data_IF_988641564102
#
_entry.id   IF_988641564102
#
_cell.length_a   1.000
_cell.length_b   1.000
_cell.length_c   1.000
_cell.angle_alpha   90.00
_cell.angle_beta   90.00
_cell.angle_gamma   90.00
#
_symmetry.space_group_name_H-M   'P 1'
#
loop_
_entity.id
_entity.type
_entity.pdbx_description
1 polymer ?
#
# COMPACT_ATOMS: atom_id res chain seq x y z
N UNK A 1 -4.57 12.31 33.79
CA UNK A 1 -4.70 10.72 33.96
C UNK A 1 -4.42 10.03 32.77
N UNK A 2 -4.40 9.12 33.08
CA UNK A 2 -3.62 7.91 32.40
C UNK A 2 -4.19 7.09 31.77
N UNK A 3 -3.88 7.22 30.43
CA UNK A 3 -4.52 6.40 28.82
C UNK A 3 -4.18 5.12 28.91
N UNK A 4 -4.05 4.07 30.05
CA UNK A 4 -4.05 3.06 30.19
C UNK A 4 -4.30 1.97 28.69
N UNK A 5 -3.53 1.98 27.95
CA UNK A 5 -4.00 0.97 26.57
C UNK A 5 -3.75 -0.37 27.85
N UNK A 6 -5.22 -1.21 27.13
CA UNK A 6 -5.49 -2.17 27.96
C UNK A 6 -5.16 -3.03 26.72
N UNK A 7 -4.20 -3.35 26.62
CA UNK A 7 -3.44 -4.19 25.81
C UNK A 7 -4.15 -6.19 25.88
N UNK A 8 -5.42 -6.01 24.78
CA UNK A 8 -5.78 -7.55 24.91
C UNK A 8 -5.32 -8.48 24.42
N UNK A 9 -4.73 -9.73 25.17
CA UNK A 9 -4.08 -10.50 24.28
C UNK A 9 -4.23 -10.72 23.19
N UNK A 10 -3.40 -10.94 21.99
CA UNK A 10 -4.16 -11.11 20.60
C UNK A 10 -4.73 -9.78 19.88
N UNK A 11 -5.02 -8.73 20.69
CA UNK A 11 -4.68 -7.27 19.38
C UNK A 11 -3.74 -6.40 19.82
N UNK A 12 -3.32 -6.18 18.33
CA UNK A 12 -2.21 -5.45 17.84
C UNK A 12 -3.40 -4.22 17.59
N UNK A 13 -2.58 -3.02 18.75
CA UNK A 13 -3.36 -1.93 18.44
C UNK A 13 -2.04 -0.70 17.66
N UNK A 14 -2.24 -0.35 16.18
CA UNK A 14 -1.14 0.09 16.21
C UNK A 14 -2.04 1.98 16.45
N UNK A 15 -1.34 2.77 17.52
CA UNK A 15 -0.92 4.02 17.19
C UNK A 15 0.66 3.84 17.34
N UNK A 16 1.57 2.78 16.19
CA UNK A 16 2.66 2.42 16.48
C UNK A 16 3.70 4.05 16.04
N UNK A 17 4.46 4.37 16.59
CA UNK A 17 5.14 4.72 15.95
C UNK A 17 6.29 3.97 15.22
N UNK A 18 5.97 3.65 14.28
CA UNK A 18 6.80 2.90 13.07
C UNK A 18 7.30 4.04 12.61
N UNK A 19 8.48 3.93 12.75
CA UNK A 19 8.91 5.40 11.50
C UNK A 19 8.15 5.68 10.19
N UNK A 20 7.78 6.51 9.90
CA UNK A 20 6.63 6.63 8.22
C UNK A 20 7.61 7.13 7.72
N UNK A 21 8.40 7.32 7.55
CA UNK A 21 9.88 7.03 6.60
C UNK A 21 9.72 5.44 6.15
N UNK A 22 9.11 5.46 5.08
CA UNK A 22 9.90 3.92 4.43
C UNK A 22 10.72 3.87 4.02
N UNK A 23 11.84 3.62 4.53
CA UNK A 23 13.25 3.95 4.34
C UNK A 23 13.64 3.10 3.16
N UNK A 24 13.01 3.12 1.95
CA UNK A 24 13.64 3.05 0.68
C UNK A 24 14.99 4.17 0.36
N UNK A 25 15.31 4.40 1.07
CA UNK A 25 15.83 5.77 1.41
C UNK A 25 17.23 5.98 0.93
N UNK A 26 17.76 5.19 0.10
CA UNK A 26 18.34 5.43 -1.21
C UNK A 26 18.32 4.68 -2.73
N UNK A 27 17.14 4.73 -2.49
CA UNK A 27 16.22 4.35 -4.02
C UNK A 27 15.70 5.18 -4.75
N UNK A 28 14.71 5.28 -3.61
CA UNK A 28 13.12 5.56 -3.98
C UNK A 28 12.62 6.91 -3.25
N UNK A 29 13.13 7.31 -2.89
CA UNK A 29 13.36 8.67 -1.90
C UNK A 29 11.74 8.53 -0.98
N UNK A 30 11.00 9.77 -0.44
CA UNK A 30 10.30 8.77 0.62
C UNK A 30 8.53 9.50 0.27
N UNK A 31 7.86 8.87 0.68
CA UNK A 31 6.26 9.91 0.41
C UNK A 31 5.23 9.71 2.27
N UNK A 32 5.10 10.94 2.35
CA UNK A 32 4.30 10.96 3.84
C UNK A 32 3.39 10.65 3.59
N UNK A 33 3.52 9.49 4.34
CA UNK A 33 2.27 8.40 4.90
C UNK A 33 0.57 8.81 5.43
N UNK A 34 0.55 10.24 6.15
CA UNK A 34 -0.26 10.78 6.63
C UNK A 34 -1.12 11.75 5.44
N UNK A 35 -0.28 11.38 4.46
CA UNK A 35 -1.41 12.19 3.55
C UNK A 35 -1.75 11.23 2.55
N UNK A 36 -1.42 9.95 2.49
CA UNK A 36 -1.75 8.61 1.54
C UNK A 36 -3.28 8.11 2.30
N UNK A 37 -2.69 7.97 3.73
CA UNK A 37 -3.63 7.17 4.70
C UNK A 37 -4.53 8.29 4.94
N UNK A 38 -4.94 9.32 4.18
CA UNK A 38 -6.10 10.42 4.77
C UNK A 38 -6.28 10.97 5.96
N UNK A 39 -5.28 10.98 6.92
CA UNK A 39 -5.05 11.91 7.98
C UNK A 39 -6.02 13.29 8.83
N UNK A 40 -4.81 13.83 7.16
CA UNK A 40 -4.95 14.91 7.50
C UNK A 40 -6.73 16.01 6.69
N UNK A 41 -7.27 14.99 6.35
CA UNK A 41 -8.75 15.15 6.00
C UNK A 41 -9.74 14.72 7.42
N UNK A 42 -9.07 14.15 8.02
CA UNK A 42 -9.91 13.90 9.04
C UNK A 42 -10.12 14.95 10.38
N UNK A 43 -11.17 15.09 11.13
CA UNK A 43 -11.73 16.03 11.71
C UNK A 43 -11.53 16.16 13.27
N UNK A 44 -10.64 16.77 13.82
CA UNK A 44 -10.21 16.68 15.18
C UNK A 44 -11.45 17.21 15.93
N UNK A 45 -12.12 16.73 16.47
CA UNK A 45 -13.11 17.53 17.35
C UNK A 45 -13.25 18.63 18.77
N UNK A 46 -11.36 18.39 19.04
CA UNK A 46 -10.98 19.01 20.30
C UNK A 46 -10.43 20.34 19.81
N UNK A 47 -10.05 20.56 18.15
CA UNK A 47 -9.43 21.58 17.31
C UNK A 47 -10.49 22.43 17.11
N UNK A 48 -11.61 21.45 16.61
CA UNK A 48 -12.79 21.85 15.46
C UNK A 48 -11.95 22.08 14.09
N UNK A 49 -10.64 22.04 13.75
CA UNK A 49 -9.70 21.72 12.45
C UNK A 49 -9.59 20.12 12.18
N UNK A 50 -8.88 20.07 10.82
CA UNK A 50 -8.23 18.55 10.69
C UNK A 50 -7.25 18.49 11.34
N UNK A 51 -6.77 17.69 11.76
CA UNK A 51 -5.48 16.81 12.21
C UNK A 51 -4.14 16.84 11.18
N UNK A 52 -3.65 17.46 11.77
CA UNK A 52 -2.16 18.68 11.80
C UNK A 52 -1.18 17.24 11.39
N UNK A 53 -1.21 16.64 12.04
CA UNK A 53 -0.12 15.54 11.70
C UNK A 53 -0.66 13.59 12.81
N UNK A 54 0.00 12.97 12.51
CA UNK A 54 0.21 11.56 13.18
C UNK A 54 -0.10 11.81 14.77
N UNK A 55 0.66 12.70 15.59
CA UNK A 55 1.15 12.69 16.45
C UNK A 55 -0.12 13.18 17.42
N UNK A 56 -0.87 14.33 16.45
CA UNK A 56 -2.10 15.16 16.85
C UNK A 56 -3.33 14.08 17.27
N UNK A 57 -3.11 13.20 16.24
CA UNK A 57 -4.28 11.99 15.73
C UNK A 57 -4.25 11.27 16.90
N UNK A 58 -3.34 10.38 17.28
CA UNK A 58 -2.52 9.72 18.25
C UNK A 58 -2.99 10.13 19.88
N UNK A 59 -2.60 11.24 19.90
CA UNK A 59 -2.79 12.00 21.18
C UNK A 59 -4.07 12.54 21.57
N UNK A 60 -5.11 12.57 20.51
CA UNK A 60 -6.87 12.59 20.93
C UNK A 60 -7.12 11.20 21.00
N UNK A 61 -6.44 10.06 21.00
CA UNK A 61 -6.85 9.13 21.12
C UNK A 61 -7.35 8.59 19.94
N UNK A 62 -7.12 8.62 18.55
CA UNK A 62 -7.43 7.92 17.46
C UNK A 62 -6.46 6.81 17.21
N UNK A 63 -7.10 6.04 16.23
CA UNK A 63 -6.82 4.61 16.25
C UNK A 63 -6.23 4.32 14.55
N UNK A 64 -5.19 4.26 14.41
CA UNK A 64 -4.81 4.17 12.57
C UNK A 64 -5.18 2.97 12.46
N UNK A 65 -4.92 1.89 12.94
CA UNK A 65 -5.04 0.36 12.82
C UNK A 65 -5.10 -0.37 13.70
N UNK A 66 -6.16 -1.37 13.69
CA UNK A 66 -6.45 -1.97 15.06
C UNK A 66 -6.76 -3.57 14.39
N UNK A 67 -6.03 -4.97 14.66
CA UNK A 67 -6.90 -6.02 14.57
C UNK A 67 -6.59 -6.94 15.46
N UNK A 68 -6.94 -8.53 15.44
CA UNK A 68 -6.76 -9.53 15.67
C UNK A 68 -6.24 -10.60 15.06
N UNK A 69 -4.98 -11.34 15.90
CA UNK A 69 -4.29 -11.85 14.64
C UNK A 69 -4.43 -13.83 15.79
N UNK A 70 -5.35 -14.35 14.81
CA UNK A 70 -5.60 -15.77 15.11
C UNK A 70 -4.68 -16.64 14.13
N UNK A 71 -3.63 -17.74 14.21
CA UNK A 71 -3.13 -18.33 12.90
C UNK A 71 -2.93 -17.24 11.97
N UNK A 72 -3.14 -18.00 10.47
CA UNK A 72 -3.26 -16.59 9.58
C UNK A 72 -4.32 -16.12 9.43
N UNK A 73 -5.36 -15.78 9.85
CA UNK A 73 -7.06 -15.13 10.10
C UNK A 73 -6.16 -13.73 10.60
N UNK A 74 -6.81 -12.80 10.01
CA UNK A 74 -6.61 -11.05 10.77
C UNK A 74 -7.73 -10.50 10.62
N UNK A 75 -8.69 -10.57 11.64
CA UNK A 75 -9.84 -10.02 11.73
C UNK A 75 -9.44 -8.13 11.90
N UNK A 76 -10.01 -7.47 11.50
CA UNK A 76 -10.21 -6.08 11.39
C UNK A 76 -10.94 -5.64 12.58
N UNK A 77 -10.36 -4.74 13.45
CA UNK A 77 -11.31 -4.78 14.45
C UNK A 77 -11.94 -2.65 14.39
N UNK A 78 -10.61 -1.74 14.34
CA UNK A 78 -10.95 -0.54 14.06
C UNK A 78 -9.90 0.28 13.54
N UNK A 79 -9.75 1.20 12.84
CA UNK A 79 -8.80 2.45 12.35
C UNK A 79 -9.51 3.13 11.36
N UNK A 80 -8.29 3.64 10.62
CA UNK A 80 -9.15 4.59 9.47
C UNK A 80 -8.98 3.78 8.20
N UNK A 81 -10.42 3.75 7.35
CA UNK A 81 -10.76 3.15 6.34
C UNK A 81 -9.36 2.84 5.21
N UNK A 82 -8.81 3.55 5.30
CA UNK A 82 -7.22 2.78 4.69
C UNK A 82 -7.08 1.71 4.61
N UNK A 83 -7.21 1.08 6.15
CA UNK A 83 -6.40 0.02 6.47
C UNK A 83 -7.58 -1.42 6.45
N UNK A 84 -8.79 -0.33 6.20
CA UNK A 84 -9.90 -1.78 6.42
C UNK A 84 -9.71 -2.81 5.06
N UNK A 85 -9.92 -4.24 5.71
CA UNK A 85 -9.89 -5.06 5.22
C UNK A 85 -8.33 -5.46 5.03
N UNK A 86 -7.82 -6.37 6.16
CA UNK A 86 -6.48 -6.06 5.84
C UNK A 86 -5.74 -7.37 4.69
N UNK A 87 -6.96 -8.22 4.99
CA UNK A 87 -6.59 -9.80 4.33
C UNK A 87 -7.08 -9.65 2.90
N UNK A 88 -7.23 -8.62 2.64
CA UNK A 88 -8.10 -8.55 1.41
C UNK A 88 -7.02 -8.02 0.38
N UNK A 89 -6.58 -8.86 -0.69
CA UNK A 89 -5.87 -8.78 -2.29
C UNK A 89 -5.85 -7.30 -3.07
N UNK A 90 -7.64 -7.40 -2.73
CA UNK A 90 -7.91 -6.28 -4.12
C UNK A 90 -7.89 -4.97 -3.19
N UNK A 91 -7.98 -4.83 -1.86
CA UNK A 91 -7.89 -3.44 -0.81
C UNK A 91 -6.42 -3.40 -0.65
N UNK A 92 -5.87 -4.22 -1.01
CA UNK A 92 -4.41 -4.24 -0.62
C UNK A 92 -3.81 -3.53 -2.45
N UNK A 93 -4.17 -3.98 -2.97
CA UNK A 93 -4.16 -3.55 -4.60
C UNK A 93 -4.13 -2.10 -4.95
N UNK A 94 -5.46 -1.51 -3.97
CA UNK A 94 -6.04 -0.66 -3.94
C UNK A 94 -4.93 0.32 -3.40
N UNK A 95 -4.71 0.26 -2.04
CA UNK A 95 -3.66 1.15 -1.22
C UNK A 95 -2.27 1.28 -2.08
N UNK A 96 -2.03 0.16 -2.82
CA UNK A 96 -0.98 0.44 -3.66
C UNK A 96 -0.67 1.44 -4.66
N UNK A 97 -2.01 1.28 -5.37
CA UNK A 97 -2.56 2.38 -6.81
C UNK A 97 -2.84 3.51 -5.47
N UNK A 98 -2.85 4.11 -4.42
CA UNK A 98 -3.40 5.37 -3.82
C UNK A 98 -1.40 5.70 -3.76
N UNK A 99 -0.78 5.07 -2.77
CA UNK A 99 0.42 4.42 -3.08
C UNK A 99 1.51 5.70 -4.14
N UNK A 100 1.18 4.74 -4.78
CA UNK A 100 1.71 4.96 -6.11
C UNK A 100 1.27 5.91 -7.33
N UNK A 101 -0.07 6.87 -6.88
CA UNK A 101 -0.50 8.34 -7.49
C UNK A 101 -0.22 9.35 -6.41
N UNK A 102 0.64 8.93 -5.07
CA UNK A 102 0.81 9.84 -4.46
C UNK A 102 2.11 10.20 -4.12
N UNK A 103 3.15 8.90 -4.85
CA UNK A 103 4.53 9.25 -5.09
C UNK A 103 4.71 9.98 -6.68
N UNK A 104 3.54 9.71 -7.69
CA UNK A 104 3.66 10.26 -8.72
C UNK A 104 3.54 11.87 -8.54
N UNK A 105 2.52 11.90 -7.82
CA UNK A 105 2.37 13.60 -7.43
C UNK A 105 3.62 13.98 -7.12
N UNK A 106 4.10 13.51 -5.83
CA UNK A 106 5.39 14.06 -5.17
C UNK A 106 6.59 14.32 -6.43
N UNK A 107 6.87 13.76 -7.41
CA UNK A 107 7.79 13.78 -8.27
C UNK A 107 7.44 14.88 -9.07
N UNK A 108 6.07 14.91 -9.62
CA UNK A 108 5.74 16.19 -10.70
C UNK A 108 6.02 17.35 -9.81
N UNK A 109 5.84 17.55 -8.91
CA UNK A 109 6.15 18.65 -7.92
C UNK A 109 7.76 19.21 -7.78
N UNK A 110 8.64 18.66 -8.10
CA UNK A 110 10.12 18.85 -8.86
C UNK A 110 10.83 18.83 -7.29
N UNK A 111 10.38 18.01 -6.11
CA UNK A 111 10.86 18.24 -4.79
C UNK A 111 12.10 17.90 -4.60
N UNK A 112 13.25 18.52 -5.03
CA UNK A 112 14.37 18.47 -4.83
C UNK A 112 14.92 18.32 -2.75
N UNK A 113 14.77 17.34 -2.74
CA UNK A 113 14.94 17.21 -1.12
C UNK A 113 16.15 17.13 -0.28
N UNK A 114 16.31 18.12 0.33
CA UNK A 114 17.57 18.48 0.66
C UNK A 114 17.89 17.42 1.05
N UNK A 115 17.91 16.13 1.03
CA UNK A 115 18.81 15.33 1.74
C UNK A 115 18.84 14.31 1.23
N UNK A 116 18.08 13.78 0.45
CA UNK A 116 17.76 12.48 -0.54
C UNK A 116 18.15 12.35 -2.10
N UNK A 117 18.41 13.55 -2.75
CA UNK A 117 18.34 13.77 -4.03
C UNK A 117 17.06 13.88 -4.89
N UNK A 118 17.00 13.66 -5.89
CA UNK A 118 15.94 14.43 -6.92
C UNK A 118 15.18 12.65 -6.94
N UNK A 119 13.75 12.66 -6.43
CA UNK A 119 12.83 11.72 -6.84
C UNK A 119 12.81 11.41 -8.41
N UNK A 120 12.64 10.45 -8.99
CA UNK A 120 12.63 9.85 -10.48
C UNK A 120 11.29 8.91 -10.60
N UNK A 121 10.25 9.57 -11.69
CA UNK A 121 9.03 8.60 -12.27
C UNK A 121 8.96 7.03 -12.03
N UNK A 122 8.53 6.26 -11.92
CA UNK A 122 8.23 5.11 -11.83
C UNK A 122 7.96 4.37 -13.43
N UNK A 123 8.90 3.90 -13.73
CA UNK A 123 8.32 3.03 -14.62
C UNK A 123 7.47 3.13 -15.06
N UNK A 124 6.39 3.42 -16.87
CA UNK A 124 5.12 2.78 -16.90
C UNK A 124 5.06 1.11 -17.29
N UNK A 125 3.88 0.87 -16.65
CA UNK A 125 3.10 -0.26 -16.62
C UNK A 125 3.15 -1.09 -18.39
N UNK A 126 3.32 -0.80 -18.89
CA UNK A 126 3.46 -0.97 -20.22
C UNK A 126 4.77 -1.11 -20.83
N UNK A 127 5.66 -0.19 -20.60
CA UNK A 127 7.51 -0.18 -20.64
C UNK A 127 7.96 -1.35 -19.65
N UNK A 128 7.52 -1.52 -18.24
CA UNK A 128 7.74 -2.81 -17.74
C UNK A 128 7.14 -4.49 -18.62
N UNK A 129 6.19 -3.90 -18.95
CA UNK A 129 5.14 -5.08 -19.88
C UNK A 129 6.07 -5.56 -21.19
N UNK A 130 6.45 -4.91 -21.98
CA UNK A 130 7.73 -5.00 -23.35
C UNK A 130 8.92 -5.53 -23.00
N UNK A 131 9.48 -4.87 -21.68
CA UNK A 131 10.78 -5.60 -21.28
C UNK A 131 10.39 -7.03 -20.77
N UNK A 132 9.46 -7.84 -20.31
CA UNK A 132 9.18 -8.73 -19.74
C UNK A 132 9.31 -9.62 -20.88
N UNK A 133 9.62 -10.79 -20.68
CA UNK A 133 8.95 -12.14 -21.55
C UNK A 133 7.67 -12.48 -20.83
N UNK A 134 7.29 -13.27 -21.73
CA UNK A 134 5.91 -13.74 -21.60
C UNK A 134 5.60 -14.42 -20.64
N UNK A 135 4.85 -14.65 -19.82
CA UNK A 135 4.79 -15.45 -18.46
C UNK A 135 4.70 -16.90 -18.58
N UNK A 136 4.20 -17.71 -19.67
CA UNK A 136 4.78 -18.63 -19.77
C UNK A 136 6.34 -19.50 -20.01
N UNK A 137 7.18 -18.33 -20.63
CA UNK A 137 8.57 -18.69 -20.75
C UNK A 137 9.33 -19.07 -19.56
N UNK A 138 8.74 -17.93 -18.42
CA UNK A 138 9.58 -17.70 -17.00
C UNK A 138 8.69 -18.45 -15.30
N UNK A 139 6.94 -19.11 -15.87
CA UNK A 139 6.15 -19.68 -14.66
C UNK A 139 5.68 -21.11 -15.61
N UNK A 140 5.73 -22.53 -15.00
CA UNK A 140 5.65 -23.73 -14.96
C UNK A 140 4.07 -23.67 -15.04
N UNK A 141 3.13 -22.98 -14.60
CA UNK A 141 2.46 -23.01 -13.97
C UNK A 141 1.27 -22.20 -15.30
N UNK A 142 1.73 -21.24 -15.55
CA UNK A 142 1.48 -20.32 -16.75
C UNK A 142 1.89 -20.87 -17.94
N UNK A 143 2.61 -22.05 -18.28
CA UNK A 143 3.34 -23.10 -19.43
C UNK A 143 1.80 -23.81 -19.68
N UNK A 144 1.08 -24.38 -18.59
CA UNK A 144 -0.11 -24.82 -18.84
C UNK A 144 -1.10 -24.77 -18.80
N UNK A 145 -0.97 -23.54 -18.26
CA UNK A 145 -2.91 -23.21 -18.14
C UNK A 145 -3.74 -22.73 -19.41
N UNK A 146 -4.87 -23.12 -19.10
CA UNK A 146 -5.85 -23.41 -19.88
C UNK A 146 -5.93 -22.36 -20.91
N UNK A 147 -6.47 -21.24 -20.31
CA UNK A 147 -6.33 -19.45 -20.47
C UNK A 147 -5.03 -19.10 -21.07
N UNK A 148 -4.13 -19.36 -20.25
CA UNK A 148 -2.95 -18.77 -20.02
C UNK A 148 -2.73 -17.63 -18.90
N UNK A 149 -2.04 -16.87 -19.50
CA UNK A 149 -1.41 -16.20 -18.33
C UNK A 149 -1.37 -14.70 -18.56
N UNK A 150 -1.81 -13.51 -17.55
CA UNK A 150 -1.11 -12.13 -18.00
C UNK A 150 -0.20 -11.99 -16.93
N UNK A 151 0.56 -10.51 -16.82
CA UNK A 151 0.88 -9.75 -15.82
C UNK A 151 -0.17 -8.82 -15.08
N UNK A 152 0.08 -8.40 -13.96
CA UNK A 152 -0.61 -7.81 -13.24
C UNK A 152 -0.01 -7.12 -12.83
N UNK A 153 -0.59 -5.44 -12.42
CA UNK A 153 0.16 -4.68 -11.60
C UNK A 153 1.07 -4.08 -11.80
N UNK A 154 1.66 -3.21 -11.26
CA UNK A 154 3.70 -2.81 -11.32
C UNK A 154 4.32 -3.58 -11.44
N UNK A 155 3.91 -4.47 -10.26
CA UNK A 155 4.66 -5.60 -9.92
C UNK A 155 5.28 -6.47 -10.76
N UNK A 156 4.56 -6.18 -11.94
CA UNK A 156 4.53 -7.37 -13.33
C UNK A 156 4.35 -8.72 -12.91
N UNK A 157 3.91 -9.07 -11.74
CA UNK A 157 3.12 -10.56 -11.20
C UNK A 157 2.63 -11.48 -12.48
N UNK A 158 2.97 -12.48 -12.86
CA UNK A 158 2.26 -13.01 -13.78
C UNK A 158 1.29 -14.10 -13.04
N UNK A 159 -0.08 -14.15 -13.19
CA UNK A 159 -1.03 -14.38 -13.02
C UNK A 159 -1.98 -15.03 -13.78
N UNK A 160 -2.39 -16.55 -13.63
CA UNK A 160 -2.99 -17.54 -14.36
C UNK A 160 -4.22 -16.97 -15.03
N UNK A 161 -5.01 -16.78 -16.03
CA UNK A 161 -5.92 -16.52 -15.86
C UNK A 161 -7.02 -17.25 -16.42
N UNK A 162 -8.77 -17.27 -16.05
CA UNK A 162 -9.34 -18.17 -15.25
C UNK A 162 -10.26 -18.43 -16.53
N UNK A 163 -10.46 -17.39 -17.07
CA UNK A 163 -11.03 -17.45 -18.52
C UNK A 163 -10.48 -16.94 -19.68
N UNK A 164 -11.05 -16.65 -21.03
CA UNK A 164 -10.59 -16.02 -22.60
C UNK A 164 -10.96 -14.63 -22.06
N UNK A 165 -9.82 -14.05 -21.24
CA UNK A 165 -9.41 -12.69 -21.63
C UNK A 165 -8.38 -12.61 -22.73
N UNK A 166 -8.36 -10.95 -23.64
CA UNK A 166 -7.61 -10.53 -24.40
C UNK A 166 -6.06 -10.38 -24.11
N UNK A 167 -5.75 -10.27 -22.70
CA UNK A 167 -4.91 -9.75 -22.48
C UNK A 167 -3.82 -11.14 -21.87
N UNK A 168 -4.61 -12.36 -22.06
CA UNK A 168 -3.87 -13.67 -21.45
C UNK A 168 -3.40 -13.81 -22.84
N UNK A 169 -1.68 -14.61 -22.51
CA UNK A 169 -1.14 -15.25 -23.69
C UNK A 169 -0.65 -16.40 -23.09
N UNK A 170 -1.03 -17.61 -24.16
CA UNK A 170 -0.77 -18.90 -23.86
C UNK A 170 0.60 -19.63 -24.38
N UNK A 171 1.08 -20.60 -24.06
CA UNK A 171 2.34 -20.97 -24.86
C UNK A 171 2.10 -21.08 -26.11
N UNK A 172 2.84 -21.24 -27.16
CA UNK A 172 2.83 -21.93 -28.35
C UNK A 172 3.40 -23.06 -28.27
#
# INVERSE_FOLDING_TARGET
>A
MTSQRRVVPNTQVACVLLERSLTARLVLGYIPLDDVVGLKSLSNPQTNSNYANYTEFCEAGGVEFSVTVSGDEVTWLDGLDFWSNPDDSDASAERIEKLIAAYSELVAKDVATSNIGVMKPLPAVASLTAINPPCYKNSRVCAHAEFGCKRSYSSQICQVCTTNDPRSVKAK
#
